data_IF_949115779915
#
_entry.id   IF_949115779915
#
_cell.length_a   1.000
_cell.length_b   1.000
_cell.length_c   1.000
_cell.angle_alpha   90.00
_cell.angle_beta   90.00
_cell.angle_gamma   90.00
#
_symmetry.space_group_name_H-M   'P 1'
#
loop_
_entity.id
_entity.type
_entity.pdbx_description
1 polymer ?
#
# COMPACT_ATOMS: atom_id res chain seq x y z
N UNK A 1 27.97 5.85 5.50
CA UNK A 1 28.64 6.39 4.78
C UNK A 1 27.95 6.40 3.17
N UNK A 2 27.97 7.33 2.23
CA UNK A 2 27.96 7.70 0.91
C UNK A 2 28.44 6.64 0.05
N UNK A 3 27.74 6.24 -0.90
CA UNK A 3 28.31 5.52 -2.14
C UNK A 3 28.70 6.61 -3.15
N UNK A 4 30.02 6.24 -3.98
CA UNK A 4 30.44 7.12 -4.96
C UNK A 4 30.42 6.65 -6.11
N UNK A 5 30.25 5.90 -6.86
CA UNK A 5 30.20 5.33 -8.31
C UNK A 5 31.23 6.24 -9.51
N UNK A 6 32.26 6.03 -10.19
CA UNK A 6 32.87 6.62 -11.26
C UNK A 6 32.81 5.63 -12.30
N UNK A 7 32.91 6.30 -13.61
CA UNK A 7 32.98 5.57 -14.78
C UNK A 7 32.87 4.06 -14.50
N UNK A 8 31.66 3.77 -14.19
CA UNK A 8 31.09 2.09 -13.75
C UNK A 8 29.99 2.04 -14.83
N UNK A 9 30.14 1.15 -15.68
CA UNK A 9 28.49 1.47 -16.24
C UNK A 9 27.79 0.10 -15.67
N UNK A 10 26.39 0.87 -14.87
CA UNK A 10 25.11 -0.14 -14.42
C UNK A 10 24.68 -0.35 -15.29
N UNK A 11 24.72 -0.79 -16.56
CA UNK A 11 23.53 -1.30 -17.66
C UNK A 11 23.08 -2.43 -16.87
N UNK A 12 21.47 -2.71 -17.52
CA UNK A 12 21.13 -3.54 -16.82
C UNK A 12 20.73 -4.26 -15.16
N UNK A 13 21.13 -3.21 -14.30
CA UNK A 13 21.08 -3.50 -13.31
C UNK A 13 19.07 -3.49 -12.65
N UNK A 14 19.01 -3.94 -11.91
CA UNK A 14 18.03 -3.96 -10.91
C UNK A 14 18.20 -3.36 -9.50
N UNK A 15 17.57 -2.35 -9.24
CA UNK A 15 16.98 -1.95 -7.82
C UNK A 15 16.23 -1.99 -7.29
N UNK A 16 15.58 -3.09 -6.30
CA UNK A 16 15.02 -3.60 -5.37
C UNK A 16 14.84 -3.22 -4.23
N UNK A 17 14.18 -2.17 -3.61
CA UNK A 17 13.83 -2.24 -2.29
C UNK A 17 15.14 -1.42 -1.95
N UNK A 18 15.67 -0.62 -2.09
CA UNK A 18 16.35 0.36 -2.35
C UNK A 18 15.92 1.80 -1.89
N UNK A 19 16.56 2.42 -1.01
CA UNK A 19 16.61 4.27 -0.71
C UNK A 19 17.55 4.89 -1.78
N UNK A 20 16.98 5.84 -2.42
CA UNK A 20 17.75 6.43 -3.65
C UNK A 20 17.36 8.13 -2.90
N UNK A 21 17.55 8.13 -1.75
CA UNK A 21 17.67 10.08 -0.99
C UNK A 21 19.03 10.49 -1.17
N UNK A 22 18.32 11.57 -1.26
CA UNK A 22 19.71 12.68 -1.94
C UNK A 22 21.07 12.23 -3.16
N UNK A 23 20.93 11.33 -3.82
CA UNK A 23 21.31 11.00 -4.63
C UNK A 23 21.37 12.08 -6.03
N UNK A 24 22.71 11.89 -6.50
CA UNK A 24 23.36 13.32 -7.28
C UNK A 24 23.82 12.10 -8.28
N UNK A 25 23.13 12.38 -9.63
CA UNK A 25 23.25 11.86 -10.83
C UNK A 25 23.97 12.80 -11.56
N UNK A 26 25.08 13.09 -12.05
CA UNK A 26 25.84 13.92 -13.10
C UNK A 26 26.40 13.59 -14.32
N UNK A 27 26.17 13.50 -15.07
CA UNK A 27 26.64 13.40 -16.44
C UNK A 27 26.66 11.54 -16.63
N UNK A 28 25.71 11.23 -16.51
CA UNK A 28 25.04 9.86 -16.49
C UNK A 28 24.22 9.77 -17.58
N UNK A 29 24.37 8.70 -18.41
CA UNK A 29 23.62 8.31 -19.76
C UNK A 29 22.24 7.24 -19.29
N UNK A 30 21.11 7.66 -19.19
CA UNK A 30 19.66 6.88 -18.74
C UNK A 30 19.22 6.39 -20.56
N UNK A 31 19.07 5.25 -20.69
CA UNK A 31 18.47 4.48 -21.94
C UNK A 31 17.82 3.91 -21.21
N UNK A 32 16.56 3.53 -21.60
CA UNK A 32 15.20 2.19 -21.20
C UNK A 32 15.21 2.32 -19.61
N UNK A 33 15.52 3.40 -19.01
CA UNK A 33 15.04 3.50 -17.29
C UNK A 33 13.61 3.37 -17.02
N UNK A 34 13.36 2.34 -16.28
CA UNK A 34 12.07 2.33 -15.73
C UNK A 34 12.11 2.74 -14.03
N UNK A 35 11.45 3.44 -13.77
CA UNK A 35 10.99 3.87 -12.25
C UNK A 35 9.76 3.80 -11.80
N UNK A 36 10.09 2.89 -10.77
CA UNK A 36 8.59 2.27 -10.20
C UNK A 36 8.70 2.45 -8.64
N UNK A 37 8.05 3.46 -7.77
CA UNK A 37 8.00 3.86 -6.26
C UNK A 37 7.37 4.92 -5.66
N UNK A 38 8.07 5.31 -4.65
CA UNK A 38 7.55 6.88 -3.97
C UNK A 38 8.29 7.60 -4.68
N UNK A 39 8.14 8.83 -5.58
CA UNK A 39 8.93 9.76 -6.25
C UNK A 39 8.23 11.14 -5.87
N UNK A 40 9.06 11.53 -5.16
CA UNK A 40 9.49 13.03 -4.45
C UNK A 40 10.68 13.86 -4.50
N UNK A 41 10.36 15.31 -5.55
CA UNK A 41 11.34 16.14 -5.99
C UNK A 41 12.53 15.51 -6.59
N UNK A 42 12.54 15.08 -7.98
CA UNK A 42 13.01 14.56 -8.87
C UNK A 42 13.34 15.19 -10.01
N UNK A 43 14.56 15.77 -9.70
CA UNK A 43 14.93 16.98 -10.63
C UNK A 43 16.07 16.24 -12.00
N UNK A 44 15.15 16.29 -12.93
CA UNK A 44 15.93 15.88 -14.51
C UNK A 44 16.21 17.41 -15.22
N UNK A 45 17.52 17.47 -15.09
CA UNK A 45 18.34 18.42 -16.22
C UNK A 45 17.77 19.53 -15.69
N UNK A 46 17.85 19.70 -14.16
CA UNK A 46 17.20 21.50 -13.67
C UNK A 46 15.80 21.65 -13.67
N UNK A 47 14.62 20.39 -14.16
CA UNK A 47 13.40 20.53 -13.94
C UNK A 47 12.95 19.50 -13.49
N UNK A 48 11.56 20.06 -12.11
CA UNK A 48 11.05 18.78 -11.16
C UNK A 48 10.02 18.39 -12.19
N UNK A 49 10.04 17.10 -12.13
CA UNK A 49 9.38 16.52 -13.00
C UNK A 49 8.24 15.70 -12.11
N UNK A 50 8.15 15.77 -11.12
CA UNK A 50 7.07 15.24 -10.17
C UNK A 50 5.77 15.76 -10.79
N UNK A 51 5.63 17.06 -10.60
CA UNK A 51 4.10 17.92 -11.22
C UNK A 51 3.58 17.30 -12.30
N UNK A 52 4.40 16.86 -13.09
CA UNK A 52 4.38 16.53 -14.75
C UNK A 52 3.92 14.81 -14.77
N UNK A 53 4.26 14.44 -13.97
CA UNK A 53 4.10 13.16 -13.59
C UNK A 53 2.63 12.94 -12.92
N UNK A 54 2.45 13.42 -12.08
CA UNK A 54 1.54 13.15 -10.71
C UNK A 54 0.13 14.04 -11.52
N UNK A 55 -0.03 14.77 -12.53
CA UNK A 55 -0.90 14.96 -13.58
C UNK A 55 -1.26 13.65 -14.47
N UNK A 56 -0.15 13.57 -14.77
CA UNK A 56 -0.42 12.33 -16.05
C UNK A 56 -1.41 11.02 -15.59
N UNK A 57 -0.58 10.62 -13.94
CA UNK A 57 -1.61 10.03 -13.55
C UNK A 57 -2.89 10.07 -13.17
N UNK A 58 -2.78 11.49 -12.44
CA UNK A 58 -4.70 11.80 -12.04
C UNK A 58 -4.80 11.97 -13.32
N UNK A 59 -4.70 11.96 -14.72
CA UNK A 59 -5.22 12.09 -15.66
C UNK A 59 -5.64 10.71 -16.27
N UNK A 60 -4.79 9.79 -16.17
CA UNK A 60 -5.15 8.25 -16.65
C UNK A 60 -6.28 7.72 -15.57
N UNK A 61 -6.06 8.00 -14.16
CA UNK A 61 -7.15 7.80 -13.32
C UNK A 61 -7.67 9.09 -12.66
N UNK A 62 -9.03 9.13 -13.22
CA UNK A 62 -9.57 10.14 -12.35
C UNK A 62 -10.29 10.13 -10.73
N UNK A 63 -10.12 9.17 -10.50
CA UNK A 63 -10.42 9.12 -8.69
C UNK A 63 -9.31 8.64 -8.39
N UNK A 64 -7.97 8.74 -8.85
CA UNK A 64 -6.80 8.75 -7.96
C UNK A 64 -6.59 10.34 -7.27
N UNK A 65 -7.03 11.42 -7.54
CA UNK A 65 -6.95 12.20 -6.62
C UNK A 65 -7.98 12.48 -5.32
N UNK A 66 -8.82 11.34 -5.41
CA UNK A 66 -9.70 11.31 -4.61
C UNK A 66 -9.32 10.86 -3.12
N UNK A 67 -7.89 9.67 -3.55
CA UNK A 67 -7.38 8.90 -2.27
C UNK A 67 -6.17 9.92 -1.21
N UNK A 68 -6.90 11.10 -2.08
CA UNK A 68 -6.11 12.30 -0.60
C UNK A 68 -7.33 13.03 -0.59
N UNK A 69 -8.40 12.91 0.42
CA UNK A 69 -9.01 13.56 0.86
C UNK A 69 -8.80 14.49 2.07
N UNK A 70 -9.27 15.83 2.25
CA UNK A 70 -9.38 16.80 2.94
C UNK A 70 -10.04 17.02 4.32
N UNK A 71 -10.99 16.54 4.20
CA UNK A 71 -12.43 16.71 4.88
C UNK A 71 -13.04 15.26 5.10
N UNK A 72 -14.34 14.64 6.07
CA UNK A 72 -14.18 13.52 6.44
C UNK A 72 -15.57 13.24 5.47
N UNK A 73 -16.20 14.23 4.66
CA UNK A 73 -16.71 13.66 3.59
C UNK A 73 -16.34 13.25 2.11
N UNK A 74 -15.14 13.76 1.36
CA UNK A 74 -14.27 13.35 0.94
C UNK A 74 -13.50 11.82 1.61
N UNK A 75 -12.85 11.49 2.92
CA UNK A 75 -13.02 9.78 3.27
C UNK A 75 -14.42 9.06 3.11
N UNK A 76 -14.76 9.32 3.55
CA UNK A 76 -15.70 8.52 2.95
C UNK A 76 -15.99 8.37 1.51
N UNK A 77 -16.32 9.54 0.58
CA UNK A 77 -16.56 9.01 -1.22
C UNK A 77 -15.12 8.48 -1.40
N UNK A 78 -13.84 8.46 -0.87
CA UNK A 78 -12.55 8.13 -1.13
C UNK A 78 -13.12 6.21 -1.01
N UNK A 79 -13.57 5.92 0.35
CA UNK A 79 -13.55 4.79 0.92
C UNK A 79 -15.01 3.86 -0.07
N UNK A 80 -16.31 5.12 -0.52
CA UNK A 80 -17.10 3.99 -1.15
C UNK A 80 -16.32 3.57 -2.64
N UNK A 81 -15.21 4.34 -3.25
CA UNK A 81 -14.77 4.30 -4.36
C UNK A 81 -13.76 2.64 -3.90
N UNK A 82 -12.83 2.78 -3.22
CA UNK A 82 -12.08 1.73 -2.46
C UNK A 82 -12.92 0.46 -2.68
N UNK A 83 -14.30 0.22 -1.97
CA UNK A 83 -14.96 -0.47 -1.84
C UNK A 83 -15.50 -1.10 -3.36
N UNK A 84 -15.82 -0.23 -3.81
CA UNK A 84 -16.54 -0.45 -5.48
C UNK A 84 -15.20 -1.09 -6.12
N UNK A 85 -13.86 -0.64 -6.13
CA UNK A 85 -13.01 -1.28 -6.96
C UNK A 85 -12.32 -2.38 -6.54
N UNK A 86 -12.13 -2.45 -5.39
CA UNK A 86 -12.03 -3.48 -4.34
C UNK A 86 -12.97 -4.94 -5.44
N UNK A 87 -14.06 -4.75 -5.43
CA UNK A 87 -15.05 -5.93 -5.58
C UNK A 87 -14.58 -6.05 -6.89
N UNK A 88 -14.59 -4.84 -7.81
CA UNK A 88 -14.22 -5.27 -9.24
C UNK A 88 -12.86 -6.04 -9.44
N UNK A 89 -11.89 -6.28 -8.54
CA UNK A 89 -10.38 -6.56 -8.54
C UNK A 89 -10.77 -8.22 -8.13
N UNK A 90 -11.47 -8.03 -7.34
CA UNK A 90 -11.99 -9.44 -6.16
C UNK A 90 -12.73 -10.30 -7.36
N UNK A 91 -13.79 -9.66 -8.21
CA UNK A 91 -14.36 -10.65 -8.97
C UNK A 91 -13.79 -10.72 -10.22
N UNK A 92 -12.67 -10.42 -11.13
CA UNK A 92 -11.76 -10.24 -11.66
C UNK A 92 -11.24 -11.77 -11.35
N UNK A 93 -9.98 -11.60 -10.16
CA UNK A 93 -9.50 -12.79 -9.96
C UNK A 93 -10.16 -13.99 -9.56
N UNK A 94 -11.55 -14.01 -8.83
CA UNK A 94 -12.38 -15.19 -8.96
C UNK A 94 -12.65 -16.32 -10.09
N UNK A 95 -12.00 -15.50 -11.35
CA UNK A 95 -12.63 -15.97 -12.42
C UNK A 95 -11.23 -17.09 -12.92
N UNK A 96 -10.32 -17.05 -12.23
CA UNK A 96 -9.10 -17.12 -12.51
C UNK A 96 -8.69 -18.97 -12.02
N UNK A 97 -8.24 -19.81 -11.92
CA UNK A 97 -7.73 -21.15 -11.31
C UNK A 97 -7.26 -20.61 -9.51
N UNK A 98 -7.59 -20.90 -8.45
CA UNK A 98 -6.87 -20.73 -7.52
C UNK A 98 -5.89 -20.58 -7.52
N UNK A 99 -5.61 -21.56 -7.61
CA UNK A 99 -3.63 -21.54 -7.90
C UNK A 99 -2.67 -20.41 -8.14
N UNK A 100 -3.31 -19.84 -9.14
CA UNK A 100 -2.90 -18.33 -9.77
C UNK A 100 -2.71 -17.35 -8.84
N UNK A 101 -3.40 -17.71 -7.84
CA UNK A 101 -4.17 -15.98 -6.97
C UNK A 101 -2.87 -16.22 -5.93
N UNK A 102 -1.78 -17.22 -5.80
CA UNK A 102 -0.96 -17.28 -4.84
C UNK A 102 0.34 -17.45 -5.70
N UNK A 103 0.35 -17.10 -6.63
CA UNK A 103 1.61 -17.32 -7.56
C UNK A 103 2.01 -15.46 -7.58
N UNK A 104 3.45 -15.65 -7.10
CA UNK A 104 4.28 -14.00 -8.03
C UNK A 104 4.00 -13.90 -8.95
N UNK A 105 4.61 -12.53 -9.26
CA UNK A 105 4.54 -12.29 -10.88
C UNK A 105 5.64 -11.31 -10.65
N UNK A 106 6.89 -10.83 -11.23
CA UNK A 106 8.45 -10.37 -11.14
C UNK A 106 9.16 -10.58 -9.55
N UNK A 107 8.22 -11.56 -8.74
CA UNK A 107 9.19 -11.76 -7.69
C UNK A 107 8.03 -10.54 -6.04
N UNK A 108 7.42 -9.97 -7.07
CA UNK A 108 6.37 -9.31 -6.25
C UNK A 108 5.39 -10.35 -5.30
N UNK A 109 4.58 -9.68 -4.31
CA UNK A 109 3.62 -10.34 -3.59
C UNK A 109 2.62 -11.22 -4.75
N UNK A 110 1.91 -12.01 -4.25
CA UNK A 110 0.98 -12.31 -5.16
C UNK A 110 -0.10 -11.86 -4.82
N UNK A 111 -1.93 -12.24 -5.44
CA UNK A 111 -2.99 -12.01 -4.99
C UNK A 111 -3.12 -11.83 -3.69
N UNK A 112 -3.55 -12.96 -2.98
CA UNK A 112 -3.41 -13.36 -1.65
C UNK A 112 -2.27 -12.83 -0.57
N UNK A 113 -1.07 -12.77 -0.77
CA UNK A 113 -0.20 -11.99 0.12
C UNK A 113 -0.61 -10.84 0.08
N UNK A 114 -1.28 -9.95 -1.00
CA UNK A 114 -1.85 -8.60 -1.26
C UNK A 114 -3.15 -8.46 -0.19
N UNK A 115 -3.66 -9.42 -0.37
CA UNK A 115 -4.94 -9.42 0.28
C UNK A 115 -5.00 -9.43 1.96
N UNK A 116 -3.66 -10.57 2.26
CA UNK A 116 -3.12 -10.66 3.67
C UNK A 116 -2.25 -9.15 3.72
N UNK A 117 -1.86 -8.67 3.56
CA UNK A 117 -1.24 -7.14 3.28
C UNK A 117 -2.37 -6.32 3.76
N UNK A 118 -2.88 -6.09 3.16
CA UNK A 118 -4.01 -5.04 3.41
C UNK A 118 -4.67 -5.13 4.33
N UNK A 119 -5.04 -6.42 5.19
CA UNK A 119 -5.71 -6.76 6.42
C UNK A 119 -4.54 -6.22 7.80
N UNK A 120 -3.31 -6.47 7.21
CA UNK A 120 -2.23 -5.94 8.56
C UNK A 120 -2.25 -4.59 8.30
N UNK A 121 -2.36 -3.45 7.42
CA UNK A 121 -2.61 -2.35 7.34
C UNK A 121 -3.90 -1.76 7.87
N UNK A 122 -4.57 -2.09 7.81
CA UNK A 122 -5.84 -1.98 8.43
C UNK A 122 -5.89 -1.95 9.90
N UNK A 123 -5.05 -3.39 10.50
CA UNK A 123 -5.32 -3.37 11.85
C UNK A 123 -3.89 -2.55 12.49
N UNK A 124 -3.16 -2.39 11.68
CA UNK A 124 -2.08 -1.52 12.50
C UNK A 124 -2.50 0.25 12.49
N UNK A 125 -3.29 0.74 11.11
CA UNK A 125 -3.41 2.15 11.25
C UNK A 125 -4.67 2.37 11.95
N UNK A 126 -5.31 1.59 12.00
CA UNK A 126 -7.09 2.12 12.27
C UNK A 126 -7.34 1.07 13.74
N UNK A 127 -7.15 -0.41 13.40
CA UNK A 127 -7.46 -0.88 14.69
C UNK A 127 -6.47 -1.12 15.49
N UNK A 128 -4.95 -0.47 16.02
CA UNK A 128 -4.43 -0.30 17.11
C UNK A 128 -4.38 1.25 16.97
N UNK A 129 -3.79 2.19 15.90
CA UNK A 129 -3.51 3.58 16.30
C UNK A 129 -4.58 3.90 16.52
N UNK A 130 -5.56 4.48 15.99
CA UNK A 130 -7.05 4.78 16.06
C UNK A 130 -8.04 4.17 17.02
N UNK A 131 -8.11 3.00 16.86
CA UNK A 131 -9.13 2.74 17.92
C UNK A 131 -8.39 2.12 19.40
N UNK A 132 -7.00 2.07 19.73
CA UNK A 132 -6.51 1.74 20.28
C UNK A 132 -5.85 0.45 21.09
N UNK A 133 -6.34 -0.61 20.09
CA UNK A 133 -6.10 -1.94 20.38
C UNK A 133 -5.01 -2.33 20.63
N UNK A 134 -4.27 -2.86 21.63
CA UNK A 134 -3.01 -3.38 21.63
C UNK A 134 -2.45 -4.42 20.92
N UNK A 135 -3.28 -5.25 20.38
CA UNK A 135 -2.72 -6.41 19.31
C UNK A 135 -3.52 -6.61 18.84
N UNK A 136 -4.04 -6.34 17.67
CA UNK A 136 -5.32 -6.22 16.41
C UNK A 136 -4.86 -7.36 15.42
N UNK A 137 -3.73 -7.40 14.99
CA UNK A 137 -3.11 -7.90 14.23
C UNK A 137 -4.03 -9.51 13.75
N UNK A 138 -4.96 -9.84 12.80
CA UNK A 138 -5.04 -11.19 12.66
C UNK A 138 -3.95 -12.18 12.07
N UNK A 139 -4.34 -13.37 12.41
CA UNK A 139 -3.03 -14.42 12.42
C UNK A 139 -2.20 -14.15 10.66
N UNK A 140 -3.65 -14.08 9.76
CA UNK A 140 -3.80 -14.28 8.35
C UNK A 140 -2.95 -12.83 7.78
N UNK A 141 -3.09 -11.94 8.68
CA UNK A 141 -2.83 -10.55 8.39
C UNK A 141 -0.92 -10.65 7.53
N UNK A 142 0.07 -9.91 6.54
CA UNK A 142 0.92 -10.16 6.28
C UNK A 142 1.62 -9.00 6.48
N UNK A 143 2.50 -8.50 7.60
CA UNK A 143 3.97 -7.36 7.42
C UNK A 143 4.81 -7.51 6.02
N UNK A 144 4.93 -6.41 6.08
CA UNK A 144 5.65 -5.93 4.56
C UNK A 144 6.98 -6.63 4.35
N UNK A 145 7.57 -6.54 3.13
CA UNK A 145 9.08 -7.47 2.85
C UNK A 145 10.03 -6.83 4.11
N UNK A 146 10.85 -7.05 4.87
CA UNK A 146 12.10 -6.52 5.57
C UNK A 146 11.64 -5.95 6.44
N UNK A 147 10.61 -6.17 7.13
CA UNK A 147 9.37 -5.65 8.12
C UNK A 147 10.25 -5.88 9.74
N UNK A 148 10.41 -5.12 10.17
CA UNK A 148 11.14 -5.69 11.84
C UNK A 148 10.41 -6.78 12.26
N UNK A 149 10.84 -7.34 13.81
CA UNK A 149 10.12 -8.13 14.29
C UNK A 149 9.05 -7.39 14.98
N UNK A 150 7.62 -7.99 15.24
CA UNK A 150 6.66 -6.94 15.41
C UNK A 150 5.74 -7.75 16.83
N UNK A 151 6.19 -7.07 17.87
CA UNK A 151 5.66 -7.12 19.26
C UNK A 151 3.87 -8.11 19.35
N UNK A 152 3.59 -8.91 19.19
CA UNK A 152 2.50 -9.35 19.40
C UNK A 152 1.79 -9.56 18.08
N UNK A 153 2.78 -9.49 17.16
CA UNK A 153 2.13 -10.24 16.07
C UNK A 153 2.33 -11.79 15.38
N UNK A 154 1.44 -12.65 15.50
CA UNK A 154 1.71 -13.92 15.54
C UNK A 154 1.34 -15.18 13.89
N UNK A 155 1.54 -14.12 13.50
CA UNK A 155 0.74 -14.72 11.90
C UNK A 155 2.61 -15.84 11.53
N UNK A 156 1.74 -16.19 10.70
CA UNK A 156 2.47 -17.03 9.31
C UNK A 156 2.82 -16.10 7.97
N UNK A 157 4.56 -16.15 7.69
CA UNK A 157 4.69 -14.81 6.61
C UNK A 157 4.00 -16.04 5.65
N UNK A 158 4.68 -17.00 5.43
CA UNK A 158 4.34 -18.69 4.59
C UNK A 158 2.58 -18.74 4.23
N UNK A 159 2.18 -18.69 4.96
CA UNK A 159 0.13 -19.08 5.22
C UNK A 159 -0.27 -18.99 3.53
N UNK A 160 -0.86 -19.57 2.95
CA UNK A 160 -1.67 -19.74 1.82
C UNK A 160 -3.01 -20.29 2.08
N UNK A 161 -3.76 -18.88 3.14
CA UNK A 161 -5.53 -19.44 3.03
C UNK A 161 -5.50 -19.20 1.58
N UNK A 162 -7.22 -19.72 1.56
CA UNK A 162 -7.85 -19.88 0.11
C UNK A 162 -8.63 -18.39 -0.04
N UNK A 163 -8.78 -17.76 -1.05
CA UNK A 163 -9.63 -16.78 -1.21
C UNK A 163 -10.43 -16.29 -0.31
N UNK A 164 -10.95 -17.41 -0.67
CA UNK A 164 -12.77 -16.82 0.98
C UNK A 164 -12.22 -16.38 2.36
N UNK A 165 -10.90 -17.39 2.35
CA UNK A 165 -10.76 -17.21 3.90
C UNK A 165 -10.05 -15.62 4.26
N UNK A 166 -9.07 -15.35 3.22
CA UNK A 166 -8.88 -13.60 3.36
C UNK A 166 -10.07 -13.52 3.19
N UNK A 167 -10.81 -13.14 2.49
CA UNK A 167 -11.99 -12.03 2.29
C UNK A 167 -12.31 -11.98 3.40
N UNK A 168 -13.23 -13.12 3.85
CA UNK A 168 -13.67 -12.85 5.12
C UNK A 168 -12.93 -12.03 6.35
N UNK A 169 -11.84 -12.13 6.80
CA UNK A 169 -10.90 -11.20 7.27
C UNK A 169 -10.99 -9.56 6.59
N UNK A 170 -10.71 -9.55 5.44
CA UNK A 170 -10.45 -8.50 4.29
C UNK A 170 -12.39 -7.38 4.77
N UNK A 171 -13.06 -8.36 4.68
CA UNK A 171 -15.04 -7.87 5.05
C UNK A 171 -14.99 -7.06 6.13
N UNK A 172 -14.43 -7.86 7.30
CA UNK A 172 -14.31 -7.44 8.63
C UNK A 172 -14.04 -5.69 9.06
N UNK A 173 -12.26 -6.13 8.42
CA UNK A 173 -11.87 -4.98 8.61
C UNK A 173 -12.58 -3.74 7.55
N UNK A 174 -12.78 -3.66 6.51
CA UNK A 174 -13.04 -3.05 5.62
C UNK A 174 -14.14 -2.24 6.35
N UNK A 175 -15.45 -3.22 7.07
CA UNK A 175 -16.26 -2.51 7.51
C UNK A 175 -15.97 -1.80 8.89
N UNK A 176 -14.63 -2.19 9.49
CA UNK A 176 -14.31 -1.28 10.83
C UNK A 176 -14.02 0.07 10.04
N UNK A 177 -13.52 0.12 8.84
CA UNK A 177 -12.90 1.39 8.48
C UNK A 177 -14.18 2.16 8.20
N UNK A 178 -15.22 1.13 7.55
CA UNK A 178 -16.52 2.20 6.92
C UNK A 178 -17.02 2.61 8.36
N UNK A 179 -17.37 1.52 9.39
CA UNK A 179 -18.16 2.13 10.47
C UNK A 179 -17.50 3.31 11.12
N UNK A 180 -16.15 3.57 11.27
CA UNK A 180 -15.34 4.72 11.82
C UNK A 180 -15.04 5.86 11.11
N UNK A 181 -15.15 5.93 9.73
CA UNK A 181 -15.50 7.13 8.69
C UNK A 181 -16.91 7.20 8.69
N UNK A 182 -18.00 6.55 9.21
CA UNK A 182 -19.21 6.97 9.55
C UNK A 182 -19.54 8.08 10.23
N UNK A 183 -18.92 7.78 11.34
CA UNK A 183 -19.02 8.74 12.80
C UNK A 183 -17.97 9.87 12.64
N UNK A 184 -16.73 9.89 11.17
CA UNK A 184 -15.67 10.84 11.36
C UNK A 184 -16.28 12.22 11.23
N UNK A 185 -15.95 12.70 12.33
CA UNK A 185 -16.44 14.71 12.23
C UNK A 185 -14.42 15.21 12.16
N UNK A 186 -14.95 16.15 11.66
CA UNK A 186 -13.66 17.01 11.40
C UNK A 186 -12.92 17.03 12.45
N UNK A 187 -13.51 18.00 14.26
CA UNK A 187 -12.52 17.68 15.05
C UNK A 187 -11.67 16.54 15.16
N UNK A 188 -12.11 15.34 15.20
CA UNK A 188 -11.52 13.80 15.33
C UNK A 188 -10.76 13.78 14.01
N UNK A 189 -11.27 14.41 12.39
CA UNK A 189 -10.03 13.99 11.49
C UNK A 189 -8.51 14.80 12.04
N UNK A 190 -8.65 15.99 12.91
CA UNK A 190 -7.63 17.01 12.86
C UNK A 190 -6.90 16.78 14.36
N UNK A 191 -7.58 15.48 15.44
CA UNK A 191 -6.84 15.08 16.00
C UNK A 191 -5.61 14.38 15.57
N UNK A 192 -5.30 13.69 17.16
CA UNK A 192 -4.20 12.81 16.95
C UNK A 192 -4.81 11.71 18.02
N UNK A 193 -3.98 10.16 17.82
CA UNK A 193 -4.64 9.20 18.66
C UNK A 193 -3.63 9.22 20.08
N UNK A 194 -4.45 8.81 20.61
CA UNK A 194 -3.38 8.55 22.32
C UNK A 194 -2.51 7.09 22.13
N UNK A 195 -1.13 7.31 22.51
CA UNK A 195 -0.63 6.30 22.09
C UNK A 195 -0.76 5.09 23.01
N UNK A 196 -0.68 4.06 22.11
CA UNK A 196 -0.79 2.79 22.67
C UNK A 196 -0.01 2.32 23.68
N UNK A 197 0.07 1.50 24.53
CA UNK A 197 0.63 1.14 25.82
C UNK A 197 0.90 -0.18 25.70
N UNK A 198 1.34 -0.37 24.61
CA UNK A 198 1.82 -1.96 24.39
C UNK A 198 2.76 -1.81 23.49
N UNK A 199 4.02 -2.58 23.28
CA UNK A 199 4.87 -2.69 21.93
C UNK A 199 4.32 -3.56 20.81
N UNK A 200 4.89 -3.00 19.77
CA UNK A 200 3.86 -3.22 18.30
C UNK A 200 4.46 -2.11 17.24
N UNK A 201 3.32 -2.44 15.93
CA UNK A 201 3.22 -1.57 14.78
C UNK A 201 2.03 -1.21 14.40
N UNK A 202 1.79 0.22 14.33
CA UNK A 202 3.02 1.83 14.38
C UNK A 202 3.47 1.53 15.69
N UNK A 203 4.80 2.13 15.83
CA UNK A 203 5.21 2.39 17.17
C UNK A 203 4.18 2.78 18.20
N UNK A 204 4.13 2.83 19.62
CA UNK A 204 3.48 3.65 20.39
C UNK A 204 3.33 4.88 20.97
N UNK A 205 3.22 5.49 19.62
CA UNK A 205 3.50 6.98 19.59
C UNK A 205 2.28 7.26 18.94
N UNK A 206 1.84 8.83 19.18
CA UNK A 206 0.96 9.68 18.78
C UNK A 206 0.88 9.71 17.36
N UNK A 207 -0.13 9.49 16.70
CA UNK A 207 -0.06 10.22 15.45
C UNK A 207 -1.56 10.93 14.76
N UNK A 208 -1.02 11.99 13.69
CA UNK A 208 -2.09 12.36 13.70
C UNK A 208 -3.57 11.20 12.96
N UNK A 209 -4.63 11.43 13.44
CA UNK A 209 -5.85 10.70 12.79
C UNK A 209 -5.71 10.40 11.24
N UNK A 210 -5.92 11.99 10.63
CA UNK A 210 -5.97 12.41 9.24
C UNK A 210 -4.51 11.70 8.93
N UNK A 211 -3.19 11.06 8.96
CA UNK A 211 -2.30 10.76 8.51
C UNK A 211 -2.84 8.78 8.82
N UNK A 212 -3.14 8.58 9.84
CA UNK A 212 -3.73 7.29 9.64
C UNK A 212 -4.44 6.69 8.72
N UNK A 213 -5.48 7.49 8.11
CA UNK A 213 -6.65 7.28 7.54
C UNK A 213 -6.16 7.31 5.54
N UNK A 214 -5.25 8.25 5.57
CA UNK A 214 -4.32 8.28 4.42
C UNK A 214 -3.20 7.39 3.87
N UNK A 215 -2.70 6.87 5.07
CA UNK A 215 -2.16 5.78 5.30
C UNK A 215 -3.07 4.79 4.51
N UNK A 216 -3.80 4.34 4.93
CA UNK A 216 -4.76 3.59 4.63
C UNK A 216 -5.61 3.00 3.22
N UNK A 217 -5.72 4.80 3.15
CA UNK A 217 -6.38 4.89 1.54
C UNK A 217 -5.07 4.67 0.63
N UNK A 218 -4.03 5.19 0.90
CA UNK A 218 -3.08 5.00 -0.13
C UNK A 218 -2.52 3.31 -0.39
N UNK A 219 -2.78 2.59 0.89
CA UNK A 219 -2.24 1.40 0.58
C UNK A 219 -3.65 0.43 0.19
N UNK A 220 -4.69 0.78 -0.11
CA UNK A 220 -5.58 0.13 -0.59
C UNK A 220 -5.73 0.61 -1.89
N UNK A 221 -5.58 2.12 -2.54
CA UNK A 221 -5.31 2.40 -3.86
C UNK A 221 -3.94 2.07 -4.24
N UNK A 222 -2.83 2.07 -4.11
CA UNK A 222 -1.63 1.47 -4.35
C UNK A 222 -1.63 -0.12 -4.87
N UNK A 223 -2.23 -1.05 -3.35
CA UNK A 223 -1.79 -2.32 -3.76
C UNK A 223 -2.50 -3.03 -4.95
N UNK A 224 -3.84 -2.17 -5.10
CA UNK A 224 -4.59 -2.61 -5.72
C UNK A 224 -4.05 -2.39 -7.55
N UNK A 225 -3.63 -1.10 -7.71
CA UNK A 225 -2.79 -1.25 -9.19
C UNK A 225 -1.74 -2.12 -9.30
N UNK A 226 -1.05 -2.66 -8.28
CA UNK A 226 0.35 -3.80 -8.50
C UNK A 226 -1.15 -5.07 -8.52
N UNK A 227 -2.15 -5.37 -7.85
CA UNK A 227 -3.11 -6.64 -7.75
C UNK A 227 -3.37 -6.69 -9.07
N UNK A 228 -3.71 -5.86 -9.69
CA UNK A 228 -4.00 -5.09 -11.27
C UNK A 228 -3.53 -5.45 -12.55
N UNK A 229 -2.03 -4.94 -12.07
CA UNK A 229 -1.15 -5.31 -13.38
C UNK A 229 -1.35 -6.54 -13.21
N UNK A 230 -0.71 -7.31 -11.69
CA UNK A 230 -0.41 -8.65 -11.57
C UNK A 230 -1.28 -10.08 -12.20
N UNK A 231 -2.62 -9.58 -11.95
CA UNK A 231 -3.77 -10.31 -12.67
C UNK A 231 -4.23 -10.24 -14.21
N UNK A 232 -3.62 -9.14 -14.33
CA UNK A 232 -3.57 -8.73 -15.95
C UNK A 232 -2.26 -10.09 -16.95
N UNK A 233 -1.49 -10.22 -15.88
CA UNK A 233 -0.14 -11.16 -16.68
C UNK A 233 -0.75 -12.53 -16.68
N UNK A 234 -1.42 -12.68 -15.26
CA UNK A 234 -1.98 -13.82 -15.36
C UNK A 234 -3.22 -14.37 -15.82
N UNK A 235 -4.25 -13.54 -16.14
CA UNK A 235 -5.06 -13.71 -16.99
C UNK A 235 -4.47 -14.22 -18.62
N UNK A 236 -3.59 -13.91 -19.05
CA UNK A 236 -2.98 -14.20 -20.24
C UNK A 236 -2.27 -15.53 -20.54
N UNK A 237 -1.94 -16.05 -19.28
CA UNK A 237 -1.35 -17.01 -19.47
C UNK A 237 -2.69 -18.16 -19.39
N UNK A 238 -3.79 -17.80 -19.01
CA UNK A 238 -4.78 -19.31 -18.98
C UNK A 238 -5.77 -18.72 -20.43
N UNK A 239 -5.47 -17.71 -21.07
CA UNK A 239 -6.16 -17.30 -22.27
C UNK A 239 -5.68 -18.22 -23.41
#
# INVERSE_FOLDING_TARGET
MAQEFTDVDLSGSRFRDVLLHDVVMIGVELAHVRIDGAIKDVVINGVDVVPYVEAELDRRDPERPKMRPTDPAGFREAWDIVERRWAETVARARVLPAALLDESVEGEWSFIQTLRHLTFATDSWVTRAILGQPTPWHRLGLPWEGAPDIPGWHGEREARPSLDEVLEVRRDRMATVRAYLDDLTEQVLESRTEPVDAPGWPPPESFPVRRCLLIVLNEEYLHRLFAERDLAVLEQRVS
#
